data_IF_020399306038
#
_entry.id   IF_020399306038
#
_cell.length_a   1.000
_cell.length_b   1.000
_cell.length_c   1.000
_cell.angle_alpha   90.00
_cell.angle_beta   90.00
_cell.angle_gamma   90.00
#
_symmetry.space_group_name_H-M   'P 1'
#
loop_
_entity.id
_entity.type
_entity.pdbx_description
1 polymer ?
#
# COMPACT_ATOMS: atom_id res chain seq x y z
N UNK A 1 -35.22 -50.81 50.33
CA UNK A 1 -36.33 -50.58 50.95
C UNK A 1 -36.63 -48.86 50.58
N UNK A 2 -37.68 -48.81 50.27
CA UNK A 2 -38.33 -47.13 49.78
C UNK A 2 -37.52 -46.39 48.23
N UNK A 3 -37.72 -46.85 47.96
CA UNK A 3 -38.37 -45.89 46.72
C UNK A 3 -38.79 -44.37 46.96
N UNK A 4 -38.38 -43.49 46.17
CA UNK A 4 -39.28 -42.09 45.72
C UNK A 4 -39.27 -41.95 44.19
N UNK A 5 -40.74 -42.10 43.87
CA UNK A 5 -40.75 -41.86 42.15
C UNK A 5 -40.89 -40.46 42.26
N UNK A 6 -40.30 -39.96 41.36
CA UNK A 6 -40.78 -38.76 40.35
C UNK A 6 -41.44 -38.80 39.44
N UNK A 7 -42.77 -39.07 39.41
CA UNK A 7 -43.71 -38.75 38.07
C UNK A 7 -43.74 -37.14 37.28
N UNK A 8 -43.44 -37.34 36.40
CA UNK A 8 -43.47 -36.13 35.24
C UNK A 8 -44.30 -36.35 34.77
N UNK A 9 -45.53 -36.20 34.51
CA UNK A 9 -47.14 -36.09 33.87
C UNK A 9 -46.80 -35.58 32.51
N UNK A 10 -46.82 -36.85 31.46
CA UNK A 10 -46.77 -36.22 29.45
C UNK A 10 -48.39 -35.42 29.84
N UNK A 11 -48.85 -33.96 30.08
CA UNK A 11 -50.13 -33.75 29.71
C UNK A 11 -49.82 -33.58 28.11
N UNK A 12 -50.47 -34.78 27.32
CA UNK A 12 -50.94 -33.55 25.62
C UNK A 12 -52.09 -33.11 25.79
N UNK A 13 -51.80 -31.88 25.97
CA UNK A 13 -52.68 -30.43 25.65
C UNK A 13 -52.95 -31.01 23.62
N UNK A 14 -54.26 -31.06 23.42
CA UNK A 14 -54.75 -30.91 21.82
C UNK A 14 -55.07 -29.59 21.99
N UNK A 15 -53.89 -28.14 21.65
CA UNK A 15 -54.19 -27.10 21.20
C UNK A 15 -55.30 -27.08 20.07
N UNK A 16 -55.84 -27.45 19.84
CA UNK A 16 -56.80 -26.77 18.56
C UNK A 16 -57.11 -25.34 18.02
N UNK A 17 -55.79 -24.66 17.63
CA UNK A 17 -55.84 -23.49 16.86
C UNK A 17 -57.11 -23.32 15.62
N UNK A 18 -58.39 -22.56 16.48
CA UNK A 18 -59.20 -21.93 15.98
C UNK A 18 -58.52 -21.30 14.40
N UNK A 19 -58.89 -21.92 13.23
CA UNK A 19 -58.68 -21.12 12.22
C UNK A 19 -59.72 -19.67 12.10
N UNK A 20 -58.93 -18.48 12.54
CA UNK A 20 -59.60 -17.35 12.39
C UNK A 20 -59.71 -16.77 10.67
N UNK A 21 -59.93 -17.14 10.01
CA UNK A 21 -60.69 -16.71 8.45
C UNK A 21 -60.29 -15.03 8.20
N UNK A 22 -59.16 -14.28 8.87
CA UNK A 22 -58.81 -13.28 8.00
C UNK A 22 -57.12 -12.72 8.61
N UNK A 23 -56.34 -13.77 8.76
CA UNK A 23 -55.05 -13.14 8.10
C UNK A 23 -54.58 -13.61 6.63
N UNK A 24 -54.77 -12.70 6.02
CA UNK A 24 -54.52 -13.14 4.54
C UNK A 24 -53.52 -11.97 4.42
N UNK A 25 -52.15 -12.12 5.36
CA UNK A 25 -51.06 -11.80 4.72
C UNK A 25 -50.84 -12.42 3.16
N UNK A 26 -51.43 -12.33 2.51
CA UNK A 26 -51.19 -12.49 1.03
C UNK A 26 -49.47 -13.46 1.02
N UNK A 27 -49.25 -14.67 0.78
CA UNK A 27 -47.58 -14.67 1.03
C UNK A 27 -46.98 -14.24 -0.11
N UNK A 28 -45.69 -13.52 0.16
CA UNK A 28 -44.86 -13.47 -0.67
C UNK A 28 -45.21 -14.47 -1.92
N UNK A 29 -45.16 -13.99 -3.20
CA UNK A 29 -45.43 -15.25 -4.09
C UNK A 29 -43.93 -15.19 -4.42
N UNK A 30 -43.07 -15.61 -3.64
CA UNK A 30 -41.75 -16.35 -4.51
C UNK A 30 -41.74 -17.19 -6.07
N UNK A 31 -41.31 -16.08 -6.92
CA UNK A 31 -41.96 -16.44 -8.26
C UNK A 31 -40.08 -16.31 -7.94
N UNK A 32 -38.90 -17.44 -8.37
CA UNK A 32 -37.62 -17.06 -8.55
C UNK A 32 -37.49 -17.57 -10.65
N UNK A 33 -36.48 -16.41 -11.11
CA UNK A 33 -35.87 -16.86 -12.38
C UNK A 33 -34.64 -17.59 -12.09
N UNK A 34 -35.00 -18.82 -13.22
CA UNK A 34 -33.67 -20.16 -12.55
C UNK A 34 -32.30 -19.35 -14.09
N UNK A 35 -31.46 -18.96 -13.90
CA UNK A 35 -30.40 -19.17 -14.48
C UNK A 35 -29.89 -17.45 -14.69
N UNK A 36 -28.58 -17.31 -15.52
CA UNK A 36 -28.54 -15.92 -15.77
C UNK A 36 -29.64 -14.95 -16.67
N UNK A 37 -29.49 -13.74 -15.97
CA UNK A 37 -30.27 -12.57 -16.94
C UNK A 37 -29.33 -11.80 -17.52
N UNK A 38 -29.57 -11.75 -18.58
CA UNK A 38 -28.65 -10.93 -19.96
C UNK A 38 -29.82 -9.76 -20.16
N UNK A 39 -29.93 -8.45 -19.41
CA UNK A 39 -30.51 -7.17 -20.35
C UNK A 39 -29.70 -6.65 -21.28
N UNK A 40 -30.20 -6.24 -23.07
CA UNK A 40 -29.11 -5.60 -23.54
C UNK A 40 -30.05 -4.52 -23.88
N UNK A 41 -31.44 -4.33 -23.53
CA UNK A 41 -32.52 -3.22 -24.36
C UNK A 41 -33.27 -2.80 -23.22
N UNK A 42 -34.40 -1.83 -23.30
CA UNK A 42 -35.10 -1.53 -22.72
C UNK A 42 -36.37 -2.36 -22.41
N UNK A 43 -36.33 -2.56 -24.32
CA UNK A 43 -37.72 -3.97 -24.17
C UNK A 43 -37.26 -5.08 -22.95
N UNK A 44 -36.22 -5.63 -22.96
CA UNK A 44 -35.80 -6.62 -22.58
C UNK A 44 -36.11 -6.67 -20.91
N UNK A 45 -35.99 -5.55 -20.11
CA UNK A 45 -35.72 -5.24 -18.59
C UNK A 45 -37.42 -5.45 -18.62
N UNK A 46 -38.65 -4.69 -19.90
CA UNK A 46 -39.69 -4.53 -19.60
C UNK A 46 -40.29 -5.82 -19.96
N UNK A 47 -39.66 -6.88 -20.96
CA UNK A 47 -40.24 -8.04 -20.87
C UNK A 47 -40.36 -8.85 -19.86
N UNK A 48 -39.03 -8.79 -18.68
CA UNK A 48 -38.39 -9.44 -18.23
C UNK A 48 -39.30 -9.15 -16.78
N UNK A 49 -39.68 -7.68 -16.45
CA UNK A 49 -40.61 -7.18 -15.58
C UNK A 49 -41.89 -7.66 -15.62
N UNK A 50 -42.55 -7.82 -16.82
CA UNK A 50 -43.84 -8.54 -17.11
C UNK A 50 -44.02 -10.35 -16.31
N UNK A 51 -42.96 -10.71 -15.67
CA UNK A 51 -43.02 -11.98 -15.23
C UNK A 51 -43.34 -12.09 -13.77
N UNK A 52 -42.84 -10.49 -13.18
CA UNK A 52 -42.98 -10.47 -11.57
C UNK A 52 -42.17 -11.77 -10.79
N UNK A 53 -40.76 -11.87 -11.27
CA UNK A 53 -39.78 -12.82 -10.46
C UNK A 53 -39.62 -11.76 -9.47
N UNK A 54 -39.15 -12.68 -8.35
CA UNK A 54 -38.82 -11.73 -6.75
C UNK A 54 -37.11 -12.15 -6.51
N UNK A 55 -36.89 -13.28 -7.28
CA UNK A 55 -35.58 -13.30 -7.45
C UNK A 55 -34.68 -13.78 -8.54
N UNK A 56 -33.41 -13.72 -8.69
CA UNK A 56 -32.86 -14.43 -9.81
C UNK A 56 -31.57 -15.51 -9.20
N UNK A 57 -31.86 -16.85 -9.97
CA UNK A 57 -31.19 -18.08 -9.32
C UNK A 57 -29.91 -17.98 -10.67
N UNK A 58 -28.88 -16.93 -10.54
CA UNK A 58 -28.09 -16.87 -11.38
C UNK A 58 -27.73 -15.35 -11.26
N UNK A 59 -26.91 -14.82 -12.36
CA UNK A 59 -26.18 -13.52 -12.48
C UNK A 59 -27.22 -12.65 -13.38
N UNK A 60 -27.21 -11.19 -12.39
CA UNK A 60 -27.84 -10.34 -13.19
C UNK A 60 -26.78 -9.17 -13.94
N UNK A 61 -26.81 -9.04 -15.38
CA UNK A 61 -26.13 -8.57 -16.29
C UNK A 61 -26.78 -7.74 -17.10
N UNK A 62 -26.84 -6.34 -16.49
CA UNK A 62 -27.34 -5.27 -17.00
C UNK A 62 -26.15 -3.97 -18.08
N UNK A 63 -25.90 -4.22 -19.39
CA UNK A 63 -25.40 -3.79 -20.08
C UNK A 63 -25.47 -3.87 -21.71
N UNK A 64 -24.68 -2.78 -22.68
CA UNK A 64 -24.57 -3.07 -24.09
C UNK A 64 -24.72 -4.00 -24.92
N UNK A 65 -25.09 -4.30 -25.91
CA UNK A 65 -25.12 -5.27 -27.03
C UNK A 65 -23.78 -5.79 -27.03
N UNK A 66 -22.32 -4.46 -27.24
CA UNK A 66 -21.63 -4.95 -28.23
C UNK A 66 -20.48 -3.62 -27.78
N UNK A 67 -20.77 -3.44 -26.49
CA UNK A 67 -19.72 -2.11 -26.13
C UNK A 67 -19.08 -1.12 -27.00
N UNK A 68 -19.90 -0.50 -28.17
CA UNK A 68 -19.68 -0.06 -29.07
C UNK A 68 -20.05 1.59 -28.66
N UNK A 69 -21.30 1.50 -27.70
CA UNK A 69 -21.79 2.54 -26.90
C UNK A 69 -22.55 2.33 -26.35
N UNK A 70 -23.17 2.53 -25.19
CA UNK A 70 -24.45 2.72 -23.88
C UNK A 70 -25.38 2.20 -24.40
N UNK A 71 -25.69 0.78 -23.66
CA UNK A 71 -26.98 0.45 -24.04
C UNK A 71 -28.30 1.31 -24.41
N UNK A 72 -29.58 0.42 -24.94
CA UNK A 72 -30.62 1.73 -25.14
C UNK A 72 -31.56 1.44 -23.74
N UNK A 73 -30.88 1.20 -22.59
CA UNK A 73 -31.57 1.12 -21.05
C UNK A 73 -31.40 2.57 -20.59
N UNK A 74 -32.84 3.05 -20.06
CA UNK A 74 -32.88 4.29 -19.23
C UNK A 74 -33.36 4.12 -18.02
N UNK A 75 -34.21 3.01 -18.25
CA UNK A 75 -35.35 2.57 -16.58
C UNK A 75 -35.30 1.47 -16.22
N UNK A 76 -34.79 1.53 -14.93
CA UNK A 76 -34.70 -0.09 -14.45
C UNK A 76 -35.73 -0.19 -13.60
N UNK A 77 -37.04 0.81 -13.10
CA UNK A 77 -38.14 0.53 -12.42
C UNK A 77 -38.74 -0.67 -12.65
N UNK A 78 -38.90 -1.15 -14.01
CA UNK A 78 -39.48 -3.33 -13.72
C UNK A 78 -38.87 -3.96 -12.89
N UNK A 79 -37.72 -3.90 -12.59
CA UNK A 79 -36.85 -4.90 -11.57
C UNK A 79 -37.22 -4.93 -10.42
N UNK A 80 -38.07 -3.76 -10.01
CA UNK A 80 -38.71 -3.52 -8.32
C UNK A 80 -38.99 -4.32 -7.69
N UNK A 81 -39.35 -5.76 -8.63
CA UNK A 81 -39.85 -7.05 -7.74
C UNK A 81 -38.72 -7.58 -7.58
N UNK A 82 -37.76 -7.57 -7.65
CA UNK A 82 -36.86 -8.49 -7.35
C UNK A 82 -35.77 -8.21 -6.16
N UNK A 83 -36.17 -9.07 -5.26
CA UNK A 83 -35.61 -9.04 -3.79
C UNK A 83 -34.19 -9.65 -3.23
N UNK A 84 -33.72 -10.54 -4.19
CA UNK A 84 -32.35 -11.15 -4.54
C UNK A 84 -31.49 -11.67 -5.60
N UNK A 85 -30.40 -11.74 -5.98
CA UNK A 85 -29.21 -12.29 -6.77
C UNK A 85 -28.17 -13.11 -6.04
N UNK A 86 -28.51 -14.31 -6.81
CA UNK A 86 -27.88 -15.90 -6.18
C UNK A 86 -26.50 -15.72 -6.77
N UNK A 87 -26.25 -14.72 -8.04
CA UNK A 87 -24.95 -14.58 -8.48
C UNK A 87 -24.36 -13.11 -8.34
N UNK A 88 -23.50 -12.70 -9.47
CA UNK A 88 -22.98 -11.46 -9.51
C UNK A 88 -24.05 -10.64 -10.05
N UNK A 89 -23.85 -9.27 -9.65
CA UNK A 89 -24.40 -8.44 -10.69
C UNK A 89 -23.81 -7.36 -11.07
N UNK A 90 -23.65 -7.17 -12.18
CA UNK A 90 -22.60 -6.33 -12.87
C UNK A 90 -23.95 -5.62 -14.33
N UNK A 91 -23.16 -3.92 -14.20
CA UNK A 91 -24.40 -2.78 -14.68
C UNK A 91 -23.26 -2.04 -15.08
N UNK A 92 -22.83 -2.12 -16.78
CA UNK A 92 -22.31 -1.85 -17.48
C UNK A 92 -22.21 -1.02 -18.80
N UNK A 93 -21.97 0.16 -19.15
CA UNK A 93 -22.22 1.31 -20.72
C UNK A 93 -23.87 0.81 -20.76
N UNK A 94 -24.36 1.41 -19.99
CA UNK A 94 -25.40 1.97 -20.05
C UNK A 94 -25.45 3.92 -20.10
N UNK A 95 -27.08 4.25 -19.86
CA UNK A 95 -27.30 5.91 -20.21
C UNK A 95 -28.07 6.14 -19.11
N UNK A 96 -28.17 5.09 -17.88
CA UNK A 96 -28.94 5.07 -16.65
C UNK A 96 -28.18 6.42 -16.03
N UNK A 97 -29.27 7.21 -15.32
CA UNK A 97 -28.91 8.18 -14.23
C UNK A 97 -28.82 8.06 -12.60
N UNK A 98 -29.57 6.59 -12.33
CA UNK A 98 -29.88 6.05 -11.51
C UNK A 98 -30.13 4.86 -11.31
N UNK A 99 -30.19 3.56 -10.36
CA UNK A 99 -30.41 2.77 -9.82
C UNK A 99 -31.88 2.50 -9.48
N UNK A 100 -32.59 3.33 -9.52
CA UNK A 100 -34.42 3.29 -9.42
C UNK A 100 -34.91 2.24 -10.41
N UNK A 101 -35.68 1.42 -9.61
CA UNK A 101 -35.64 -0.24 -9.74
C UNK A 101 -34.80 -1.16 -9.00
N UNK A 102 -33.85 -0.79 -8.37
CA UNK A 102 -33.15 -2.35 -7.53
C UNK A 102 -33.26 -1.50 -6.16
N UNK A 103 -34.57 -1.02 -5.45
CA UNK A 103 -34.52 -0.68 -4.24
C UNK A 103 -34.92 -2.03 -3.38
N UNK A 104 -35.33 -3.15 -3.96
CA UNK A 104 -35.76 -4.20 -2.99
C UNK A 104 -34.79 -5.14 -2.82
N UNK A 105 -33.91 -4.92 -3.40
CA UNK A 105 -32.47 -5.98 -3.63
C UNK A 105 -32.13 -5.81 -1.99
N UNK A 106 -31.91 -6.99 -0.88
CA UNK A 106 -31.34 -7.37 0.07
C UNK A 106 -30.38 -8.18 -0.03
N UNK A 107 -29.96 -8.93 -0.95
CA UNK A 107 -28.86 -9.36 -0.74
C UNK A 107 -28.01 -9.62 -2.70
N UNK A 108 -26.99 -10.01 -2.50
CA UNK A 108 -25.98 -10.01 -3.72
C UNK A 108 -25.23 -11.59 -3.14
N UNK A 109 -25.57 -13.03 -3.69
CA UNK A 109 -24.09 -13.86 -2.78
C UNK A 109 -23.31 -13.75 -4.04
N UNK A 110 -23.03 -13.64 -5.06
CA UNK A 110 -21.82 -13.09 -5.86
C UNK A 110 -21.18 -11.40 -5.21
N UNK A 111 -20.80 -11.05 -6.83
CA UNK A 111 -19.57 -9.57 -7.12
C UNK A 111 -20.96 -8.39 -7.15
N UNK A 112 -20.82 -7.14 -6.79
CA UNK A 112 -21.40 -5.83 -7.38
C UNK A 112 -20.15 -5.26 -8.19
N UNK A 113 -21.07 -5.26 -9.56
CA UNK A 113 -19.56 -4.49 -11.18
C UNK A 113 -20.23 -3.43 -11.62
N UNK A 114 -20.27 -2.56 -11.03
CA UNK A 114 -20.76 -1.51 -11.80
C UNK A 114 -19.73 -0.30 -12.70
N UNK A 115 -19.93 -0.46 -13.58
CA UNK A 115 -18.89 0.51 -14.42
C UNK A 115 -19.17 1.15 -15.83
N UNK A 116 -18.78 2.30 -16.19
CA UNK A 116 -18.75 2.60 -17.95
C UNK A 116 -20.09 3.31 -18.01
N UNK A 117 -20.76 3.58 -16.95
CA UNK A 117 -22.01 3.89 -16.63
C UNK A 117 -22.01 6.18 -16.50
N UNK A 118 -21.74 6.51 -17.92
CA UNK A 118 -20.91 7.70 -17.81
C UNK A 118 -22.15 8.90 -17.19
N UNK A 119 -23.78 8.55 -17.43
CA UNK A 119 -24.97 9.33 -17.02
C UNK A 119 -25.12 8.93 -15.45
N UNK A 120 -24.39 7.65 -14.87
CA UNK A 120 -25.14 7.58 -13.39
C UNK A 120 -24.86 8.29 -12.25
N UNK A 121 -25.50 8.95 -11.67
CA UNK A 121 -25.16 10.15 -10.75
C UNK A 121 -25.12 9.30 -8.95
N UNK A 122 -26.00 8.82 -8.74
CA UNK A 122 -26.31 7.75 -7.87
C UNK A 122 -26.45 6.30 -7.76
N UNK A 123 -26.50 5.93 -6.78
CA UNK A 123 -26.54 4.27 -6.47
C UNK A 123 -27.66 3.78 -5.63
N UNK A 124 -28.12 5.12 -4.78
CA UNK A 124 -29.06 5.00 -3.38
C UNK A 124 -30.01 3.77 -3.68
N UNK A 125 -30.38 3.33 -4.60
CA UNK A 125 -31.25 2.53 -4.52
C UNK A 125 -30.73 0.83 -4.03
N UNK A 126 -29.44 0.66 -3.83
CA UNK A 126 -28.49 -0.42 -3.24
C UNK A 126 -28.63 0.57 -1.81
N UNK A 127 -29.30 0.72 -1.08
CA UNK A 127 -29.03 0.99 0.15
C UNK A 127 -30.00 0.21 1.27
N UNK A 128 -30.56 -0.76 0.74
CA UNK A 128 -30.98 -1.65 1.82
C UNK A 128 -30.62 -3.23 1.01
N UNK A 129 -29.30 -3.55 0.34
CA UNK A 129 -28.46 -4.21 0.60
C UNK A 129 -27.56 -4.68 1.70
N UNK A 130 -27.58 -5.48 2.42
CA UNK A 130 -27.15 -5.93 3.37
C UNK A 130 -26.20 -7.03 3.39
N UNK A 131 -26.01 -7.95 2.29
CA UNK A 131 -24.69 -8.88 2.53
C UNK A 131 -24.21 -9.12 0.67
N UNK A 132 -23.09 -8.67 0.64
CA UNK A 132 -22.22 -9.47 -1.22
C UNK A 132 -21.67 -10.93 -0.44
N UNK A 133 -21.87 -11.27 -1.04
CA UNK A 133 -20.50 -12.52 -1.20
C UNK A 133 -19.60 -12.48 -1.80
N UNK A 134 -19.24 -11.44 -2.76
CA UNK A 134 -17.63 -11.28 -3.45
C UNK A 134 -17.13 -9.95 -3.05
N UNK A 135 -16.99 -9.20 -4.38
CA UNK A 135 -15.89 -7.95 -4.57
C UNK A 135 -17.15 -6.63 -4.61
N UNK A 136 -16.79 -5.84 -4.54
CA UNK A 136 -17.34 -4.83 -5.06
C UNK A 136 -16.51 -3.72 -5.55
N UNK A 137 -16.38 -3.10 -7.13
CA UNK A 137 -16.28 -2.68 -7.63
C UNK A 137 -17.57 -1.65 -8.36
N UNK A 138 -16.50 -0.89 -8.21
CA UNK A 138 -17.56 1.29 -8.91
C UNK A 138 -16.12 1.27 -9.70
N UNK A 139 -16.60 1.35 -10.70
CA UNK A 139 -15.21 1.98 -11.65
C UNK A 139 -16.16 2.79 -13.12
N UNK A 140 -15.17 3.91 -13.45
CA UNK A 140 -15.39 4.97 -14.33
C UNK A 140 -16.82 5.26 -14.76
N UNK A 141 -17.18 5.97 -13.77
CA UNK A 141 -18.45 6.85 -13.56
C UNK A 141 -18.19 8.30 -14.02
N UNK A 142 -18.88 8.76 -14.83
CA UNK A 142 -18.18 10.36 -15.20
C UNK A 142 -19.01 11.08 -14.41
N UNK A 143 -20.12 10.94 -13.85
CA UNK A 143 -21.00 11.84 -12.96
C UNK A 143 -21.28 11.51 -11.51
N UNK A 144 -20.75 9.95 -11.32
CA UNK A 144 -21.24 9.80 -10.07
C UNK A 144 -20.86 10.56 -8.81
N UNK A 145 -21.47 11.21 -7.98
CA UNK A 145 -21.43 11.95 -6.80
C UNK A 145 -21.29 11.21 -5.66
N UNK A 146 -22.16 10.25 -4.82
CA UNK A 146 -22.05 9.51 -4.04
C UNK A 146 -22.25 8.09 -4.49
N UNK A 147 -21.60 7.19 -3.21
CA UNK A 147 -21.74 5.64 -2.90
C UNK A 147 -22.68 5.12 -2.10
N UNK A 148 -23.46 6.20 -1.34
CA UNK A 148 -24.72 6.51 -0.36
C UNK A 148 -25.17 4.99 -0.40
N UNK A 149 -25.60 4.03 -1.58
CA UNK A 149 -26.26 3.01 -1.14
C UNK A 149 -25.63 1.93 -0.90
N UNK A 150 -24.10 1.74 -1.01
CA UNK A 150 -23.06 1.15 0.06
C UNK A 150 -23.63 0.40 1.87
N UNK A 151 -24.34 1.83 2.36
CA UNK A 151 -24.28 1.73 3.65
C UNK A 151 -25.16 0.55 4.36
N UNK A 152 -25.51 -0.02 3.64
CA UNK A 152 -25.98 -1.30 4.59
C UNK A 152 -24.56 -2.50 4.77
N UNK A 153 -23.82 -2.28 3.63
CA UNK A 153 -22.75 -3.61 3.72
C UNK A 153 -21.79 -3.59 4.86
N UNK A 154 -21.64 -4.58 5.54
CA UNK A 154 -20.65 -4.54 6.68
C UNK A 154 -19.56 -5.36 6.54
N UNK A 155 -19.72 -6.14 5.46
CA UNK A 155 -18.23 -6.80 5.07
C UNK A 155 -18.05 -7.14 3.61
N UNK A 156 -17.04 -6.90 3.22
CA UNK A 156 -16.95 -7.68 1.65
C UNK A 156 -15.66 -8.83 1.70
N UNK A 157 -16.43 -9.74 1.59
CA UNK A 157 -15.74 -11.01 1.15
C UNK A 157 -14.67 -11.44 0.41
N UNK A 158 -14.58 -9.84 -0.78
CA UNK A 158 -13.66 -10.20 -1.96
C UNK A 158 -12.96 -8.73 -1.42
N UNK A 159 -12.87 -8.29 -2.76
CA UNK A 159 -11.93 -6.93 -2.73
C UNK A 159 -13.09 -5.50 -2.86
N UNK A 160 -12.71 -5.13 -2.29
CA UNK A 160 -12.87 -3.35 -2.72
C UNK A 160 -12.93 -2.63 -3.75
N UNK A 161 -13.24 -2.25 -4.53
CA UNK A 161 -12.67 -1.09 -5.69
C UNK A 161 -13.87 0.02 -5.68
N UNK A 162 -12.98 1.24 -5.14
CA UNK A 162 -13.39 2.48 -5.73
C UNK A 162 -12.35 2.93 -6.39
N UNK A 163 -13.21 3.16 -8.25
CA UNK A 163 -12.33 4.10 -9.09
C UNK A 163 -10.98 3.16 -9.35
N UNK A 164 -10.63 3.36 -10.27
CA UNK A 164 -8.96 2.64 -11.09
C UNK A 164 -7.90 3.86 -11.29
N UNK A 165 -6.97 3.56 -11.41
CA UNK A 165 -5.46 4.15 -12.23
C UNK A 165 -6.17 4.23 -14.03
N UNK A 166 -6.19 5.13 -14.56
CA UNK A 166 -6.65 5.33 -16.01
C UNK A 166 -5.40 5.86 -16.73
N UNK A 167 -4.43 6.34 -15.77
CA UNK A 167 -2.85 6.99 -16.38
C UNK A 167 -3.46 8.60 -15.60
N UNK A 168 -2.18 9.34 -16.16
CA UNK A 168 -2.27 10.86 -15.60
C UNK A 168 -3.06 11.46 -16.32
N UNK A 169 -3.68 12.33 -15.22
CA UNK A 169 -4.53 13.35 -16.04
C UNK A 169 -5.98 13.35 -16.53
N UNK A 170 -6.38 11.83 -16.20
CA UNK A 170 -7.97 11.06 -16.22
C UNK A 170 -8.48 10.49 -14.48
N UNK A 171 -9.37 11.04 -14.35
CA UNK A 171 -10.10 10.53 -13.33
C UNK A 171 -11.21 9.34 -13.90
N UNK A 172 -10.91 8.12 -12.78
CA UNK A 172 -12.06 7.31 -12.90
C UNK A 172 -13.38 7.46 -12.64
N UNK A 173 -13.23 8.02 -11.11
CA UNK A 173 -14.80 8.82 -10.67
C UNK A 173 -14.42 10.56 -10.24
N UNK A 174 -14.49 10.80 -11.60
CA UNK A 174 -14.11 12.97 -11.55
C UNK A 174 -14.69 13.29 -10.20
N UNK A 175 -16.11 12.92 -10.10
CA UNK A 175 -17.28 13.83 -9.34
C UNK A 175 -16.98 12.91 -8.07
N UNK A 176 -16.71 11.51 -7.57
CA UNK A 176 -16.68 11.14 -6.27
C UNK A 176 -16.03 12.05 -4.94
N UNK A 177 -16.37 12.48 -4.40
CA UNK A 177 -15.99 13.83 -3.54
C UNK A 177 -15.78 13.25 -2.22
N UNK A 178 -16.52 12.20 -1.30
CA UNK A 178 -16.37 10.78 -0.70
C UNK A 178 -16.45 9.66 -0.17
N UNK A 179 -16.20 8.78 0.65
CA UNK A 179 -16.95 7.45 1.12
C UNK A 179 -17.91 7.18 2.25
N UNK A 180 -18.68 7.99 2.14
CA UNK A 180 -19.48 7.95 3.85
C UNK A 180 -20.38 6.63 3.41
N UNK A 181 -20.79 6.06 2.46
CA UNK A 181 -21.77 5.02 2.12
C UNK A 181 -20.66 3.43 2.34
N UNK A 182 -19.14 3.72 2.68
CA UNK A 182 -18.58 2.20 3.03
C UNK A 182 -18.33 2.53 4.61
N UNK A 183 -18.95 3.07 5.35
CA UNK A 183 -18.55 3.34 6.68
C UNK A 183 -19.00 2.55 8.01
N UNK A 184 -19.78 1.64 7.44
CA UNK A 184 -20.34 0.05 8.35
C UNK A 184 -19.40 -1.15 8.18
N UNK A 185 -18.56 -1.10 6.58
CA UNK A 185 -17.73 -1.98 6.17
C UNK A 185 -16.82 -2.30 6.65
N UNK A 186 -16.48 -3.43 8.04
CA UNK A 186 -16.02 -3.77 8.89
C UNK A 186 -14.58 -4.54 8.44
N UNK A 187 -14.51 -5.33 7.67
CA UNK A 187 -13.99 -6.29 7.10
C UNK A 187 -13.11 -6.12 5.77
N UNK A 188 -12.30 -6.76 4.55
CA UNK A 188 -12.32 -6.62 3.47
C UNK A 188 -11.54 -7.60 3.53
N UNK A 189 -12.03 -9.10 2.67
CA UNK A 189 -11.07 -10.27 2.60
C UNK A 189 -10.31 -10.83 1.14
N UNK A 190 -10.30 -9.35 0.59
CA UNK A 190 -9.28 -8.74 -0.65
C UNK A 190 -8.71 -7.71 -0.78
N UNK A 191 -8.59 -7.40 -2.20
CA UNK A 191 -7.61 -5.67 -2.02
C UNK A 191 -8.44 -4.49 -1.39
N UNK A 192 -8.24 -3.92 -1.29
CA UNK A 192 -8.75 -2.24 -1.05
C UNK A 192 -8.22 -1.31 -1.95
N UNK A 193 -8.86 -0.87 -2.75
CA UNK A 193 -8.24 0.62 -3.87
C UNK A 193 -9.30 1.37 -3.64
N UNK A 194 -8.63 2.76 -3.50
CA UNK A 194 -9.33 4.12 -3.82
C UNK A 194 -8.71 4.65 -4.62
N UNK A 195 -8.93 4.73 -5.93
CA UNK A 195 -8.27 5.31 -7.12
C UNK A 195 -8.81 6.08 -8.03
N UNK A 196 -8.42 7.51 -8.35
CA UNK A 196 -8.61 8.00 -9.32
C UNK A 196 -9.87 9.20 -9.04
N UNK A 197 -10.30 9.23 -7.92
CA UNK A 197 -10.64 9.71 -7.58
C UNK A 197 -11.28 11.54 -6.68
N UNK A 198 -11.61 12.31 -6.69
CA UNK A 198 -11.65 13.60 -6.10
C UNK A 198 -12.22 13.64 -4.71
N UNK A 199 -12.08 12.57 -4.00
CA UNK A 199 -12.14 12.81 -2.59
C UNK A 199 -10.96 13.13 -1.59
N UNK A 200 -11.14 13.93 -0.47
CA UNK A 200 -10.08 14.61 0.15
C UNK A 200 -10.07 13.78 1.58
N UNK A 201 -10.55 12.78 1.73
CA UNK A 201 -10.04 12.22 3.13
C UNK A 201 -11.01 10.76 2.63
N UNK A 202 -10.59 9.39 3.59
CA UNK A 202 -10.97 8.78 3.36
C UNK A 202 -11.74 7.96 4.23
N UNK A 203 -12.25 9.03 4.83
CA UNK A 203 -13.53 8.71 5.66
C UNK A 203 -14.69 7.85 5.28
N UNK A 204 -15.79 7.45 5.84
CA UNK A 204 -15.85 6.34 5.18
C UNK A 204 -15.06 4.67 5.37
N UNK A 205 -14.00 4.52 5.27
CA UNK A 205 -13.00 3.58 5.68
C UNK A 205 -12.96 3.39 7.07
N UNK A 206 -13.33 4.28 8.20
CA UNK A 206 -13.39 4.27 9.80
C UNK A 206 -13.18 2.76 10.00
N UNK A 207 -14.39 1.72 9.48
CA UNK A 207 -14.91 0.27 10.37
C UNK A 207 -13.65 -0.74 9.82
N UNK A 208 -12.46 -0.64 9.14
CA UNK A 208 -11.80 -1.75 8.59
C UNK A 208 -10.42 -1.54 8.96
N UNK A 209 -10.54 -2.41 9.88
CA UNK A 209 -9.31 -3.21 11.11
C UNK A 209 -8.34 -4.38 10.18
N UNK A 210 -8.62 -5.04 9.40
CA UNK A 210 -7.79 -6.06 9.05
C UNK A 210 -8.52 -6.04 6.82
N UNK A 211 -7.35 -6.01 6.37
CA UNK A 211 -7.27 -6.31 5.01
C UNK A 211 -6.67 -7.62 4.54
N UNK A 212 -7.20 -8.92 4.14
CA UNK A 212 -6.88 -9.89 3.61
C UNK A 212 -5.66 -9.39 2.31
N UNK A 213 -5.44 -8.98 2.09
CA UNK A 213 -5.08 -8.49 0.48
C UNK A 213 -4.05 -7.53 0.42
N UNK A 214 -4.08 -6.16 -1.03
CA UNK A 214 -3.22 -5.09 -0.56
C UNK A 214 -4.54 -4.16 -0.49
N UNK A 215 -3.70 -2.88 0.32
CA UNK A 215 -3.92 -1.40 0.33
C UNK A 215 -3.74 -0.52 -0.73
N UNK A 216 -4.11 0.14 -1.71
CA UNK A 216 -4.30 1.04 -2.75
C UNK A 216 -5.03 2.18 -2.64
N UNK A 217 -3.95 3.12 -2.49
CA UNK A 217 -4.66 4.68 -2.62
C UNK A 217 -3.51 5.23 -3.31
N UNK A 218 -4.58 5.90 -4.74
CA UNK A 218 -3.59 6.53 -5.90
C UNK A 218 -4.38 7.56 -6.64
N UNK A 219 -3.30 8.26 -7.10
CA UNK A 219 -4.03 9.74 -8.07
C UNK A 219 -5.40 9.95 -8.03
N UNK A 220 -5.58 10.29 -6.54
CA UNK A 220 -6.90 11.00 -6.02
C UNK A 220 -5.90 12.31 -5.76
N UNK A 221 -6.15 13.40 -6.47
CA UNK A 221 -5.60 14.72 -7.03
C UNK A 221 -6.35 15.77 -5.28
N UNK A 222 -7.19 15.62 -4.86
CA UNK A 222 -7.95 16.34 -4.17
C UNK A 222 -7.29 15.71 -2.75
N UNK A 223 -7.39 14.66 -2.85
CA UNK A 223 -6.89 13.80 -1.18
C UNK A 223 -5.62 15.14 -0.88
N UNK A 224 -6.20 15.50 1.11
CA UNK A 224 -4.93 15.85 1.69
C UNK A 224 -4.59 15.19 2.74
N UNK A 225 -5.67 13.68 2.74
CA UNK A 225 -5.01 13.48 4.57
C UNK A 225 -5.86 11.91 4.27
N UNK A 226 -5.24 10.55 4.95
CA UNK A 226 -5.21 9.27 4.65
C UNK A 226 -6.29 9.15 5.83
N UNK A 227 -6.93 9.63 7.00
CA UNK A 227 -7.67 10.04 7.58
C UNK A 227 -9.03 9.32 7.37
N UNK A 228 -9.59 7.52 7.90
CA UNK A 228 -10.06 6.85 7.27
C UNK A 228 -9.44 5.41 8.04
N UNK A 229 -8.18 5.77 7.52
CA UNK A 229 -7.32 4.43 7.67
C UNK A 229 -6.97 4.15 9.44
N UNK A 230 -7.37 4.94 9.91
CA UNK A 230 -6.92 4.90 11.57
C UNK A 230 -6.73 3.39 12.77
N UNK A 231 -7.63 2.56 11.89
CA UNK A 231 -7.95 1.37 12.50
C UNK A 231 -7.43 -0.16 11.73
N UNK A 232 -6.75 0.30 10.61
CA UNK A 232 -6.00 -0.71 9.79
C UNK A 232 -4.90 -0.94 10.70
N UNK A 233 -4.52 -2.11 11.11
CA UNK A 233 -3.67 -2.99 11.78
C UNK A 233 -3.00 -3.68 11.27
N UNK A 234 -3.20 -4.33 10.39
CA UNK A 234 -2.67 -5.46 9.67
C UNK A 234 -2.99 -5.43 7.95
N UNK A 235 -1.76 -5.83 6.97
CA UNK A 235 -2.13 -5.75 5.68
C UNK A 235 -1.43 -6.94 5.07
N UNK A 236 -1.89 -7.50 4.69
CA UNK A 236 -1.32 -9.07 4.44
C UNK A 236 -0.76 -9.25 3.40
N UNK A 237 -1.51 -8.16 2.32
CA UNK A 237 -0.40 -8.07 0.63
C UNK A 237 -0.22 -6.60 0.81
N UNK A 238 0.53 -5.82 -0.12
CA UNK A 238 1.08 -4.67 -0.30
C UNK A 238 0.25 -3.19 0.30
N UNK A 239 0.86 -2.25 0.46
CA UNK A 239 0.32 -1.23 0.83
C UNK A 239 0.97 -0.23 -0.14
N UNK A 240 0.19 0.56 -0.91
CA UNK A 240 0.73 1.73 -2.34
C UNK A 240 -0.23 2.91 -1.53
N UNK A 241 0.77 3.87 -1.15
CA UNK A 241 0.19 5.04 -1.42
C UNK A 241 1.05 6.41 -2.10
N UNK A 242 0.18 6.05 -3.36
CA UNK A 242 0.65 7.35 -4.70
C UNK A 242 0.20 7.82 -5.26
N UNK A 243 0.72 8.98 -5.44
CA UNK A 243 0.33 10.03 -6.81
C UNK A 243 -0.98 10.84 -6.16
N UNK A 244 -0.78 11.35 -4.98
CA UNK A 244 -1.82 11.94 -4.36
C UNK A 244 -1.20 12.93 -4.34
N UNK A 245 -1.16 14.22 -5.14
CA UNK A 245 -0.02 15.16 -4.82
C UNK A 245 -0.44 15.76 -3.83
N UNK A 246 -1.38 16.53 -3.42
CA UNK A 246 -2.31 17.82 -1.96
C UNK A 246 -2.01 16.50 -1.01
N UNK A 247 -1.45 15.40 -0.74
CA UNK A 247 -1.00 14.60 0.40
C UNK A 247 -0.68 15.61 1.39
N UNK A 248 -0.95 15.87 2.35
CA UNK A 248 -0.05 16.18 3.61
C UNK A 248 0.40 15.30 4.73
N UNK A 249 -0.59 14.78 5.48
CA UNK A 249 0.37 13.53 6.26
C UNK A 249 -0.22 12.31 5.93
N UNK A 250 0.47 11.34 6.92
CA UNK A 250 -0.08 9.86 7.17
C UNK A 250 -0.24 9.52 8.05
N UNK A 251 -1.64 10.50 9.44
CA UNK A 251 -1.74 10.76 10.64
C UNK A 251 -2.82 9.87 10.73
N UNK A 252 -3.71 9.60 9.60
CA UNK A 252 -4.56 8.17 9.53
C UNK A 252 -4.14 6.96 9.71
N UNK A 253 -2.80 6.45 9.06
CA UNK A 253 -2.26 5.04 9.26
C UNK A 253 -1.20 4.91 10.92
N UNK A 254 -2.14 5.82 11.76
CA UNK A 254 -1.39 5.57 13.57
C UNK A 254 -1.78 3.81 13.80
N UNK A 255 -2.71 3.01 13.31
CA UNK A 255 -2.96 2.15 13.81
C UNK A 255 -2.41 1.10 13.21
N UNK A 256 -1.60 1.10 12.24
CA UNK A 256 -0.89 0.04 11.04
C UNK A 256 0.58 -0.46 11.54
N UNK A 257 0.33 -1.58 12.07
CA UNK A 257 1.61 -2.44 12.49
C UNK A 257 2.18 -3.18 11.85
N UNK A 258 1.32 -3.62 10.92
CA UNK A 258 2.39 -4.70 9.91
C UNK A 258 1.78 -4.68 8.86
N UNK A 259 3.03 -4.49 7.86
CA UNK A 259 2.44 -4.97 6.25
C UNK A 259 3.06 -6.02 5.70
N UNK A 260 2.82 -7.62 5.32
CA UNK A 260 3.38 -8.47 5.13
C UNK A 260 4.20 -8.36 3.44
N UNK A 261 3.41 -7.32 2.66
CA UNK A 261 4.58 -7.35 1.42
C UNK A 261 5.27 -5.97 1.32
N UNK A 262 4.91 -5.36 0.33
CA UNK A 262 5.45 -4.11 -0.10
C UNK A 262 4.93 -2.88 0.39
N UNK A 263 5.64 -2.26 1.71
CA UNK A 263 5.03 -0.92 1.71
C UNK A 263 5.71 0.62 0.94
N UNK A 264 5.25 1.02 0.33
CA UNK A 264 5.13 2.38 -0.69
C UNK A 264 4.34 3.35 -0.51
N UNK A 265 5.49 4.68 -0.04
CA UNK A 265 5.04 5.73 -0.22
C UNK A 265 5.82 6.87 -1.28
N UNK A 266 4.66 6.84 -2.42
CA UNK A 266 5.69 8.06 -3.59
C UNK A 266 4.84 8.77 -3.85
N UNK A 267 5.61 9.78 -4.94
CA UNK A 267 4.98 10.69 -5.73
C UNK A 267 4.06 11.70 -4.98
N UNK A 268 3.93 11.62 -3.78
CA UNK A 268 3.21 12.53 -3.07
C UNK A 268 4.04 13.93 -2.44
N UNK A 269 4.09 14.80 -3.76
CA UNK A 269 4.54 16.03 -3.37
C UNK A 269 4.36 17.08 -2.51
N UNK A 270 3.14 16.92 -1.63
CA UNK A 270 2.64 17.77 -0.59
C UNK A 270 2.68 17.17 0.50
N UNK A 271 3.20 16.25 0.50
CA UNK A 271 3.46 14.78 2.35
C UNK A 271 4.62 15.49 3.06
N UNK A 272 4.44 16.31 4.21
CA UNK A 272 5.61 16.79 5.03
C UNK A 272 5.88 15.68 5.94
N UNK A 273 4.37 15.30 6.39
CA UNK A 273 4.14 14.66 8.00
C UNK A 273 4.41 12.95 8.20
N UNK A 274 5.26 12.42 8.52
CA UNK A 274 4.98 10.93 8.65
C UNK A 274 5.00 10.30 9.90
N UNK A 275 4.64 10.93 11.10
CA UNK A 275 4.20 10.69 12.22
C UNK A 275 3.17 9.88 12.69
N UNK A 276 2.05 9.49 12.14
CA UNK A 276 1.34 8.55 11.72
C UNK A 276 1.74 6.50 11.37
N UNK A 277 3.26 7.29 11.02
CA UNK A 277 3.64 5.85 10.33
C UNK A 277 4.95 5.09 12.13
N UNK A 278 4.55 5.79 12.90
CA UNK A 278 5.36 6.06 14.32
C UNK A 278 5.18 4.42 14.76
N UNK A 279 4.28 3.69 14.70
CA UNK A 279 3.89 2.45 15.03
C UNK A 279 3.81 0.98 14.18
N UNK A 280 4.36 1.14 12.98
CA UNK A 280 4.59 0.18 12.23
C UNK A 280 6.37 -0.67 12.64
N UNK A 281 5.77 -1.48 13.31
CA UNK A 281 7.07 -2.63 13.76
C UNK A 281 7.76 -3.53 12.56
N UNK A 282 6.47 -3.91 11.24
CA UNK A 282 7.08 -4.90 10.47
C UNK A 282 7.00 -4.44 8.86
N UNK A 283 7.52 -4.15 7.98
CA UNK A 283 7.81 -4.25 6.79
C UNK A 283 7.85 -5.96 5.92
N UNK A 284 7.29 -7.14 5.06
CA UNK A 284 7.94 -8.45 5.05
C UNK A 284 9.07 -8.06 4.05
N UNK A 285 8.62 -7.27 2.82
CA UNK A 285 9.34 -7.31 1.64
C UNK A 285 9.77 -5.76 1.96
N UNK A 286 9.65 -5.29 1.01
CA UNK A 286 10.18 -3.87 0.49
C UNK A 286 9.62 -2.89 0.76
N UNK A 287 10.25 -1.73 2.01
CA UNK A 287 9.94 -0.16 2.67
C UNK A 287 10.55 0.79 1.34
N UNK A 288 10.00 1.55 0.44
CA UNK A 288 9.80 2.47 -0.23
C UNK A 288 9.36 3.43 -0.45
N UNK A 289 10.34 4.77 0.03
CA UNK A 289 9.75 6.27 0.13
C UNK A 289 11.00 6.79 -1.34
N UNK A 290 9.97 7.18 -2.40
CA UNK A 290 10.14 8.21 -3.70
C UNK A 290 9.59 9.20 -3.81
N UNK A 291 9.87 10.21 -4.48
CA UNK A 291 9.49 11.59 -5.11
C UNK A 291 8.72 11.55 -3.96
N UNK A 292 8.89 11.94 -2.75
CA UNK A 292 8.26 13.26 -1.86
C UNK A 292 9.13 14.41 -1.53
N UNK A 293 8.50 15.06 -2.32
CA UNK A 293 9.09 16.17 -2.91
C UNK A 293 9.46 17.17 -1.35
N UNK A 294 8.10 17.49 -0.71
CA UNK A 294 8.17 18.37 0.30
C UNK A 294 8.48 17.31 1.86
N UNK A 295 8.67 16.35 1.80
CA UNK A 295 8.93 15.23 2.66
C UNK A 295 10.58 15.31 3.30
N UNK A 296 11.08 16.42 3.94
CA UNK A 296 12.34 16.92 4.03
C UNK A 296 12.68 16.29 5.32
N UNK A 297 11.93 15.23 6.19
CA UNK A 297 12.07 14.37 7.16
C UNK A 297 11.23 13.74 7.63
N UNK A 298 11.68 12.37 7.91
CA UNK A 298 10.96 11.62 8.38
C UNK A 298 10.12 11.23 10.13
N UNK A 299 9.98 12.17 10.39
CA UNK A 299 9.49 12.45 12.40
C UNK A 299 9.80 11.66 12.64
N UNK A 300 8.70 10.92 13.36
CA UNK A 300 8.60 9.58 14.28
C UNK A 300 8.41 8.43 13.26
N UNK A 301 7.49 8.84 11.93
CA UNK A 301 7.42 7.78 10.92
C UNK A 301 8.71 6.87 11.15
N UNK A 302 8.08 5.61 11.23
CA UNK A 302 9.49 4.23 10.87
C UNK A 302 10.50 3.89 12.18
N UNK A 303 10.28 4.41 13.32
CA UNK A 303 10.81 5.16 14.58
C UNK A 303 10.52 3.34 15.77
N UNK A 304 10.06 2.69 15.00
CA UNK A 304 9.80 1.42 15.82
C UNK A 304 9.86 0.08 14.82
N UNK A 305 9.86 0.43 13.81
CA UNK A 305 10.70 -0.66 12.76
C UNK A 305 11.33 -1.10 12.82
N UNK A 306 11.26 -2.77 13.31
CA UNK A 306 11.92 -3.71 13.87
C UNK A 306 12.23 -4.88 12.82
N UNK A 307 11.76 -4.80 11.71
CA UNK A 307 12.04 -5.74 10.54
C UNK A 307 11.80 -5.16 8.98
N UNK A 308 12.54 -5.13 7.72
CA UNK A 308 12.04 -4.56 6.67
C UNK A 308 13.31 -6.11 5.58
N UNK A 309 12.75 -6.56 4.71
CA UNK A 309 13.65 -7.03 3.76
C UNK A 309 14.33 -6.28 3.07
N UNK A 310 14.23 -5.01 2.00
CA UNK A 310 14.85 -4.18 2.04
C UNK A 310 14.78 -2.61 1.86
N UNK A 311 15.44 -1.56 1.94
CA UNK A 311 15.28 -0.48 2.26
C UNK A 311 15.64 0.37 1.55
N UNK A 312 14.58 0.84 0.70
CA UNK A 312 14.70 2.18 -0.64
C UNK A 312 14.20 3.74 -0.10
N UNK A 313 15.23 4.56 -0.11
CA UNK A 313 14.86 5.71 0.13
C UNK A 313 15.72 6.69 -1.12
N UNK A 314 15.03 7.11 -2.19
CA UNK A 314 15.51 7.62 -3.07
C UNK A 314 14.89 9.08 -3.81
N UNK A 315 15.27 9.77 -4.41
CA UNK A 315 14.27 11.10 -4.86
C UNK A 315 14.00 11.49 -4.30
N UNK A 316 14.16 12.28 -2.72
CA UNK A 316 13.43 12.25 -1.86
C UNK A 316 13.91 14.14 -1.74
N UNK A 317 12.80 14.82 -0.74
CA UNK A 317 12.83 16.13 -0.42
C UNK A 317 14.13 15.78 1.53
N UNK A 318 14.28 14.97 1.77
CA UNK A 318 15.19 14.31 3.03
C UNK A 318 16.21 14.92 3.23
N UNK A 319 16.16 16.11 3.89
CA UNK A 319 17.36 17.07 4.86
C UNK A 319 18.31 16.30 6.05
N UNK A 320 17.30 15.14 6.49
CA UNK A 320 18.04 14.19 7.19
C UNK A 320 17.24 12.78 7.18
N UNK A 321 17.89 11.71 7.58
CA UNK A 321 17.39 10.44 7.99
C UNK A 321 17.84 9.91 9.23
N UNK A 322 16.96 9.43 10.42
CA UNK A 322 17.26 8.82 11.87
C UNK A 322 16.34 8.71 12.19
N UNK A 323 15.09 7.73 11.72
CA UNK A 323 15.02 6.64 12.45
C UNK A 323 14.75 5.18 12.65
N UNK A 324 15.23 4.98 12.01
CA UNK A 324 15.22 3.22 11.64
C UNK A 324 16.47 2.53 13.05
N UNK A 325 16.19 2.92 14.13
CA UNK A 325 17.56 2.59 15.00
C UNK A 325 16.55 0.96 15.67
N UNK A 326 15.72 1.37 15.05
CA UNK A 326 14.92 -0.84 15.69
C UNK A 326 15.49 -1.37 14.64
N UNK A 327 16.36 -1.23 13.91
CA UNK A 327 16.47 -2.14 12.74
C UNK A 327 17.98 -2.88 13.38
N UNK A 328 18.08 -4.30 13.08
CA UNK A 328 19.49 -5.41 13.77
C UNK A 328 19.91 -5.41 11.93
N UNK A 329 18.53 -6.40 11.21
CA UNK A 329 19.17 -6.77 10.11
C UNK A 329 18.41 -6.17 8.96
N UNK A 330 19.27 -6.14 7.86
CA UNK A 330 18.51 -5.67 6.46
C UNK A 330 19.10 -6.48 5.08
N UNK A 331 18.57 -6.53 4.44
CA UNK A 331 18.87 -7.53 3.12
C UNK A 331 19.87 -6.51 1.98
N UNK A 332 19.60 -4.81 2.28
CA UNK A 332 19.42 -4.40 0.97
C UNK A 332 18.81 -2.98 1.86
N UNK A 333 20.17 -1.74 1.75
CA UNK A 333 19.83 -0.58 1.92
C UNK A 333 20.21 0.64 0.60
N UNK A 334 19.52 1.32 0.16
CA UNK A 334 19.49 1.95 -1.01
C UNK A 334 19.26 3.28 -0.61
N UNK A 335 19.79 4.49 -0.35
CA UNK A 335 19.73 5.83 -0.25
C UNK A 335 20.17 6.49 -1.64
N UNK A 336 19.38 6.89 -2.22
CA UNK A 336 20.07 7.81 -3.55
C UNK A 336 18.96 8.52 -4.17
N UNK A 337 19.78 9.66 -4.49
CA UNK A 337 19.21 11.12 -5.16
C UNK A 337 18.47 11.77 -4.18
N UNK A 338 18.62 11.73 -3.29
CA UNK A 338 18.12 12.57 -2.46
C UNK A 338 18.99 13.60 -1.99
N UNK A 339 18.66 14.88 -3.27
CA UNK A 339 20.27 15.76 -3.77
C UNK A 339 19.62 16.75 -2.07
N UNK A 340 19.24 16.83 -1.40
CA UNK A 340 18.92 17.48 0.12
C UNK A 340 19.40 16.81 1.24
N UNK A 341 19.51 16.08 1.25
CA UNK A 341 20.26 14.77 2.09
C UNK A 341 21.74 15.39 3.11
N UNK A 342 21.68 16.32 3.91
CA UNK A 342 23.07 16.57 4.71
C UNK A 342 23.60 15.43 5.89
N UNK A 343 22.69 15.08 6.52
CA UNK A 343 22.94 13.63 7.43
C UNK A 343 22.33 12.46 7.33
N UNK A 344 22.66 11.31 7.49
CA UNK A 344 22.51 10.23 7.58
C UNK A 344 23.13 9.49 9.01
N UNK A 345 21.77 9.24 9.54
CA UNK A 345 21.79 8.28 10.86
C UNK A 345 20.64 7.21 11.19
N UNK A 346 20.43 6.94 12.24
CA UNK A 346 19.57 6.77 12.13
C UNK A 346 19.02 4.72 12.48
N UNK A 347 20.73 4.06 12.79
CA UNK A 347 20.58 2.48 12.25
C UNK A 347 21.62 2.55 13.25
N UNK A 348 21.60 2.96 14.58
CA UNK A 348 22.07 2.65 15.66
C UNK A 348 21.96 0.92 16.30
N UNK A 349 20.90 0.64 15.81
CA UNK A 349 20.62 -0.66 15.74
C UNK A 349 20.87 -2.10 14.93
N UNK A 350 21.65 -1.72 13.77
CA UNK A 350 21.83 -2.52 12.53
C UNK A 350 22.68 -2.90 12.70
N UNK A 351 23.20 -4.40 13.19
CA UNK A 351 24.34 -5.25 13.19
C UNK A 351 24.78 -5.60 11.85
N UNK A 352 23.91 -6.14 11.49
CA UNK A 352 24.18 -6.92 10.11
C UNK A 352 23.64 -6.25 8.15
N UNK A 353 24.01 -6.04 7.50
CA UNK A 353 23.33 -5.79 6.21
C UNK A 353 23.93 -6.32 4.74
N UNK A 354 23.35 -6.87 4.45
CA UNK A 354 23.45 -7.18 2.78
C UNK A 354 23.93 -6.23 1.77
N UNK A 355 23.25 -5.14 1.59
CA UNK A 355 24.11 -3.92 0.93
C UNK A 355 23.98 -2.96 1.40
N UNK A 356 25.08 -2.59 1.55
CA UNK A 356 24.89 -0.47 2.54
C UNK A 356 24.90 0.19 0.76
N UNK A 357 24.03 0.82 0.40
CA UNK A 357 24.61 1.65 -1.45
C UNK A 357 23.92 2.94 -0.85
N UNK A 358 25.40 3.92 -0.42
CA UNK A 358 24.38 5.53 -0.21
C UNK A 358 25.09 6.20 -1.81
N UNK A 359 24.14 6.46 -2.84
CA UNK A 359 24.55 6.99 -4.06
C UNK A 359 24.23 8.05 -4.49
N UNK A 360 24.52 9.21 -5.14
CA UNK A 360 24.16 10.54 -5.56
C UNK A 360 23.30 11.54 -4.32
N UNK A 361 23.56 11.27 -3.81
CA UNK A 361 23.34 12.68 -2.25
C UNK A 361 24.00 13.53 -2.27
N UNK A 362 24.12 14.60 -2.80
CA UNK A 362 24.75 15.63 -3.67
C UNK A 362 25.50 16.29 -2.26
N UNK A 363 24.59 16.57 -1.23
CA UNK A 363 24.96 17.69 -0.04
C UNK A 363 25.09 16.57 1.23
N UNK A 364 25.24 15.28 1.16
CA UNK A 364 25.56 14.63 2.39
C UNK A 364 26.95 15.24 3.27
N UNK A 365 26.87 15.31 4.09
CA UNK A 365 28.05 16.18 5.04
C UNK A 365 28.54 15.16 6.16
N UNK A 366 27.17 14.29 6.81
CA UNK A 366 27.63 13.22 7.38
C UNK A 366 27.12 11.91 7.51
N UNK A 367 27.72 11.01 7.45
CA UNK A 367 27.23 9.63 8.02
C UNK A 367 27.53 8.60 9.06
N UNK A 368 26.68 8.34 9.74
CA UNK A 368 27.11 8.47 11.06
C UNK A 368 25.62 6.78 11.53
N UNK A 369 25.60 6.80 12.78
CA UNK A 369 24.94 5.91 12.96
C UNK A 369 24.53 3.82 13.02
N UNK A 370 26.08 4.04 12.24
CA UNK A 370 26.22 2.55 11.96
C UNK A 370 27.52 1.74 13.37
N UNK A 371 27.22 2.53 14.03
CA UNK A 371 28.46 1.72 15.14
C UNK A 371 28.50 0.50 15.46
N UNK A 372 27.49 0.32 15.66
CA UNK A 372 27.41 -1.91 15.89
C UNK A 372 27.12 -2.36 14.80
N UNK A 373 27.33 -1.71 13.76
CA UNK A 373 27.59 -3.13 12.49
C UNK A 373 28.70 -3.12 12.02
N UNK A 374 28.83 -4.78 12.29
CA UNK A 374 29.90 -5.69 12.26
C UNK A 374 29.88 -6.20 10.75
N UNK A 375 29.16 -6.73 10.12
CA UNK A 375 29.23 -7.15 8.82
C UNK A 375 27.98 -6.48 7.69
N UNK A 376 28.54 -6.66 6.42
CA UNK A 376 28.35 -5.76 5.69
C UNK A 376 28.35 -7.30 3.94
N UNK A 377 27.76 -7.40 3.41
CA UNK A 377 28.08 -8.10 1.79
C UNK A 377 28.65 -6.93 1.10
N UNK A 378 28.14 -6.03 0.85
CA UNK A 378 28.30 -4.80 0.09
C UNK A 378 28.64 -3.46 1.02
N UNK A 379 29.63 -2.41 0.53
CA UNK A 379 29.28 -1.26 0.92
C UNK A 379 30.05 -0.44 -0.32
N UNK A 380 28.59 0.24 -0.53
CA UNK A 380 29.03 1.58 -1.56
C UNK A 380 28.62 3.09 -1.44
N UNK A 381 30.01 3.37 -1.06
CA UNK A 381 29.01 5.00 -1.20
C UNK A 381 30.37 5.87 -2.74
N UNK A 382 28.96 5.80 -3.59
CA UNK A 382 29.18 6.72 -4.70
C UNK A 382 28.64 8.19 -4.44
N UNK A 383 29.57 9.19 -4.56
CA UNK A 383 28.96 10.72 -4.51
C UNK A 383 29.38 11.24 -5.68
N UNK A 384 28.82 12.29 -6.38
CA UNK A 384 28.69 13.18 -7.87
C UNK A 384 29.91 13.98 -7.47
N UNK A 385 30.54 13.96 -6.05
CA UNK A 385 31.36 15.26 -4.94
C UNK A 385 33.01 15.21 -6.38
N UNK A 386 33.33 16.43 -6.07
CA UNK A 386 34.35 17.41 -6.65
C UNK A 386 35.38 17.81 -5.63
N UNK A 387 36.91 18.35 -5.78
CA UNK A 387 37.49 18.87 -5.11
C UNK A 387 36.72 20.46 -4.91
N UNK A 388 35.93 20.71 -5.32
CA UNK A 388 35.44 21.97 -4.53
C UNK A 388 34.67 21.54 -3.20
N UNK A 389 33.96 20.42 -2.88
CA UNK A 389 33.29 20.04 -1.84
C UNK A 389 33.80 19.82 -0.68
N UNK A 390 33.07 20.16 0.20
CA UNK A 390 33.31 19.01 1.47
C UNK A 390 33.74 17.65 2.03
N UNK A 391 34.69 17.75 2.73
CA UNK A 391 34.81 16.01 3.06
C UNK A 391 33.73 15.82 3.62
N UNK A 392 33.31 14.00 3.83
CA UNK A 392 31.94 14.12 4.61
C UNK A 392 32.72 13.31 5.63
N UNK A 393 32.01 13.59 6.87
CA UNK A 393 32.32 12.85 8.31
C UNK A 393 31.78 11.51 8.14
N UNK A 394 32.60 10.50 8.10
CA UNK A 394 32.01 9.18 8.37
C UNK A 394 32.47 8.67 9.18
N UNK A 395 31.79 8.56 10.53
CA UNK A 395 31.89 7.88 11.99
C UNK A 395 31.51 6.48 12.21
N UNK A 396 30.64 6.40 11.23
CA UNK A 396 29.56 4.99 11.79
C UNK A 396 29.78 3.20 11.49
N UNK A 397 31.35 3.33 10.98
CA UNK A 397 31.92 1.90 10.68
C UNK A 397 32.51 1.75 11.80
N UNK A 398 32.90 1.97 12.54
CA UNK A 398 33.74 1.87 14.15
C UNK A 398 33.92 0.35 14.54
N UNK A 399 32.80 -0.60 14.09
CA UNK A 399 32.62 -2.07 14.44
C UNK A 399 32.82 -2.92 13.25
N UNK A 400 32.64 -2.55 11.88
CA UNK A 400 32.31 -2.75 10.60
C UNK A 400 33.85 -3.82 10.26
N UNK A 401 34.05 -5.23 10.54
CA UNK A 401 34.95 -5.72 10.36
C UNK A 401 35.30 -6.91 9.62
N UNK A 402 33.99 -7.38 8.69
CA UNK A 402 33.84 -7.91 7.29
C UNK A 402 32.85 -7.60 6.58
N UNK A 403 33.32 -7.49 5.10
CA UNK A 403 32.81 -7.32 3.94
C UNK A 403 32.46 -8.69 2.89
N UNK A 404 31.83 -9.39 2.58
CA UNK A 404 31.41 -10.62 2.28
C UNK A 404 31.23 -10.77 0.81
N UNK A 405 31.80 -9.60 0.41
CA UNK A 405 32.08 -9.26 -1.32
C UNK A 405 32.91 -7.85 -1.72
N UNK A 406 32.52 -6.59 -1.22
CA UNK A 406 33.06 -5.51 -1.98
C UNK A 406 33.01 -4.27 -1.36
N UNK A 407 33.68 -3.32 -1.41
CA UNK A 407 33.72 -1.88 -1.21
C UNK A 407 34.02 -0.99 -2.57
N UNK A 408 33.40 -0.48 -2.17
CA UNK A 408 33.07 0.77 -3.70
C UNK A 408 32.86 2.09 -2.84
N UNK A 409 33.98 3.07 -3.39
CA UNK A 409 33.78 4.36 -2.57
C UNK A 409 34.58 5.37 -3.90
N UNK A 410 33.49 6.01 -4.78
CA UNK A 410 33.64 6.66 -5.63
C UNK A 410 33.18 8.23 -5.54
N UNK A 411 33.79 9.52 -5.93
CA UNK A 411 33.76 10.80 -6.01
C UNK A 411 33.25 11.08 -4.68
N UNK A 412 34.33 10.91 -3.79
CA UNK A 412 34.71 11.54 -2.35
C UNK A 412 35.79 12.77 -2.40
N UNK A 413 35.26 13.24 -1.65
CA UNK A 413 35.67 14.52 -1.25
C UNK A 413 36.76 15.06 -0.65
N UNK A 414 36.88 13.66 0.48
CA UNK A 414 37.93 13.23 1.65
C UNK A 414 39.09 13.15 1.13
N UNK A 415 39.73 13.72 2.13
CA UNK A 415 41.63 13.30 1.72
C UNK A 415 41.91 12.05 2.49
N UNK A 416 41.16 11.21 3.23
CA UNK A 416 41.43 9.74 3.69
C UNK A 416 40.32 9.00 3.72
N UNK A 417 40.75 7.31 4.23
CA UNK A 417 39.78 6.98 4.30
C UNK A 417 39.95 6.24 5.41
N UNK A 418 40.23 6.92 6.63
CA UNK A 418 40.30 6.12 7.63
C UNK A 418 39.01 5.68 8.59
N UNK A 419 37.77 6.06 7.82
CA UNK A 419 36.71 5.32 8.83
C UNK A 419 36.54 3.86 8.03
N UNK A 420 37.10 3.01 7.16
CA UNK A 420 37.69 1.61 6.88
C UNK A 420 38.57 0.92 7.62
N UNK A 421 39.20 2.10 8.80
CA UNK A 421 40.89 1.29 9.89
C UNK A 421 39.74 -0.23 10.37
N UNK A 422 38.43 -0.47 10.63
CA UNK A 422 37.94 -1.42 11.68
C UNK A 422 38.09 -2.64 10.44
N UNK A 423 37.64 -2.62 9.43
CA UNK A 423 37.95 -3.68 8.34
C UNK A 423 39.21 -4.28 8.08
N UNK A 424 38.32 -5.71 8.79
CA UNK A 424 39.65 -7.16 8.64
C UNK A 424 39.50 -7.37 7.87
N UNK A 425 38.71 -8.06 7.24
CA UNK A 425 38.20 -8.69 5.59
C UNK A 425 37.36 -7.98 4.68
N UNK A 426 37.94 -8.36 3.47
CA UNK A 426 37.15 -7.87 3.05
C UNK A 426 36.89 -9.65 1.46
N UNK A 427 36.05 -10.39 1.23
CA UNK A 427 36.47 -11.44 0.78
C UNK A 427 36.96 -10.97 -1.21
N UNK A 428 36.18 -10.26 -1.64
CA UNK A 428 35.99 -9.78 -2.80
C UNK A 428 36.77 -8.39 -2.82
N UNK A 429 36.69 -7.87 -4.02
CA UNK A 429 37.79 -6.35 -4.13
C UNK A 429 37.43 -5.24 -3.50
N UNK A 430 38.14 -4.33 -3.48
CA UNK A 430 38.54 -2.70 -2.76
C UNK A 430 38.59 -2.03 -3.77
N UNK A 431 37.10 -1.27 -4.44
CA UNK A 431 37.28 -0.22 -5.79
C UNK A 431 37.08 0.85 -4.90
N UNK A 432 38.20 2.13 -5.18
CA UNK A 432 37.99 3.40 -4.70
C UNK A 432 38.56 4.25 -6.14
N UNK A 433 37.91 5.08 -6.75
CA UNK A 433 38.04 5.55 -7.69
C UNK A 433 37.48 7.04 -7.67
N UNK A 434 38.22 8.08 -8.70
CA UNK A 434 37.43 9.16 -8.80
C UNK A 434 37.32 9.98 -7.49
N UNK A 435 37.90 10.09 -6.37
CA UNK A 435 38.55 10.59 -5.41
C UNK A 435 39.36 12.14 -5.39
N UNK A 436 39.20 13.32 -5.94
CA UNK A 436 40.26 13.48 -6.44
C UNK A 436 41.30 14.49 -5.49
N UNK A 437 40.49 14.35 -4.05
CA UNK A 437 41.32 15.12 -2.88
C UNK A 437 41.76 13.74 -1.92
N UNK A 438 41.60 12.48 -2.55
CA UNK A 438 42.25 11.54 -1.54
C UNK A 438 43.21 10.94 -1.58
N UNK A 439 44.04 11.50 -0.39
CA UNK A 439 45.39 11.33 -0.10
C UNK A 439 46.11 10.44 0.54
N UNK A 440 45.24 9.76 1.48
CA UNK A 440 45.51 8.81 2.42
C UNK A 440 44.65 7.75 2.58
N UNK A 441 45.66 6.51 2.14
CA UNK A 441 44.89 5.15 2.42
C UNK A 441 45.17 4.16 3.27
N UNK A 442 45.90 4.68 4.32
CA UNK A 442 46.33 4.29 5.50
C UNK A 442 45.16 3.84 6.28
N UNK A 443 43.67 4.00 6.20
CA UNK A 443 42.69 3.35 6.79
C UNK A 443 42.48 1.59 6.18
N UNK A 444 43.36 1.31 5.36
CA UNK A 444 43.22 0.01 4.83
C UNK A 444 44.17 -0.98 5.35
N UNK A 445 45.40 -0.19 6.69
CA UNK A 445 46.00 -1.22 6.92
C UNK A 445 46.14 -2.14 7.62
N UNK A 446 44.68 -2.30 8.54
CA UNK A 446 44.60 -3.72 9.22
C UNK A 446 43.84 -4.37 8.16
N UNK A 447 43.01 -4.10 6.91
CA UNK A 447 42.94 -5.48 6.02
C UNK A 447 44.06 -5.46 5.06
N UNK A 448 44.80 -4.82 4.57
CA UNK A 448 46.34 -5.13 4.29
C UNK A 448 47.22 -6.14 4.90
N UNK A 449 47.81 -5.87 5.92
CA UNK A 449 48.65 -6.53 6.92
C UNK A 449 48.03 -7.18 7.36
N UNK A 450 46.67 -7.75 7.84
CA UNK A 450 46.34 -8.79 8.09
C UNK A 450 45.99 -9.90 7.02
N UNK A 451 46.36 -9.62 5.85
CA UNK A 451 46.10 -10.54 4.79
C UNK A 451 44.54 -10.71 4.31
N UNK A 452 43.77 -9.75 4.80
CA UNK A 452 42.30 -10.50 4.76
C UNK A 452 41.99 -9.51 3.84
N UNK A 453 42.13 -9.42 2.36
CA UNK A 453 41.82 -8.87 0.91
C UNK A 453 42.40 -10.16 0.38
N UNK A 454 40.82 -10.93 0.25
CA UNK A 454 40.33 -11.87 -0.78
C UNK A 454 40.98 -11.54 -2.49
N UNK A 455 40.32 -10.20 -2.62
CA UNK A 455 40.24 -9.87 -4.26
C UNK A 455 41.03 -8.92 -4.37
N UNK A 456 41.24 -8.12 -5.32
CA UNK A 456 42.16 -6.78 -5.92
C UNK A 456 41.58 -5.14 -4.76
N UNK A 457 43.25 -4.56 -4.35
CA UNK A 457 42.64 -3.09 -4.82
C UNK A 457 43.01 -2.43 -5.97
N UNK A 458 41.71 -2.10 -6.34
CA UNK A 458 41.52 -1.39 -7.92
C UNK A 458 41.55 0.42 -6.85
N UNK A 459 42.74 0.74 -7.51
CA UNK A 459 42.91 2.53 -6.78
C UNK A 459 43.33 2.90 -7.88
N UNK A 460 42.31 4.17 -8.74
CA UNK A 460 42.76 4.90 -10.02
C UNK A 460 41.86 6.23 -9.98
N UNK A 461 42.72 7.11 -10.39
CA UNK A 461 41.55 8.66 -10.93
C UNK A 461 41.39 9.38 -9.31
N UNK A 462 42.52 8.72 -8.42
CA UNK A 462 42.43 9.76 -7.00
C UNK A 462 43.81 10.34 -6.67
N UNK A 463 43.41 11.34 -5.73
CA UNK A 463 45.23 11.98 -5.66
C UNK A 463 46.36 11.50 -5.48
N UNK A 464 46.27 10.34 -4.46
CA UNK A 464 47.33 9.05 -4.47
C UNK A 464 46.52 7.60 -5.06
N UNK A 465 47.40 6.78 -5.39
CA UNK A 465 46.61 5.41 -6.30
C UNK A 465 48.28 4.50 -5.37
N UNK A 466 47.80 3.92 -4.32
CA UNK A 466 49.02 3.21 -3.77
C UNK A 466 48.73 1.85 -4.56
N UNK A 467 50.05 1.04 -4.73
CA UNK A 467 49.58 -0.72 -4.68
C UNK A 467 49.39 -0.97 -3.39
N UNK A 468 49.49 -2.49 -3.69
CA UNK A 468 48.90 -3.29 -2.59
C UNK A 468 50.41 -2.94 -1.87
N UNK A 469 51.55 -3.07 -2.76
CA UNK A 469 52.97 -3.30 -2.04
C UNK A 469 52.88 -1.67 -1.37
N UNK A 470 53.41 -0.63 -1.83
CA UNK A 470 53.04 0.64 -1.11
C UNK A 470 52.94 0.70 0.07
N UNK A 471 51.32 0.61 0.64
CA UNK A 471 50.96 0.09 1.81
C UNK A 471 51.71 -0.83 2.12
N UNK A 472 52.20 -1.45 1.99
CA UNK A 472 52.76 -3.04 3.11
C UNK A 472 54.59 -2.25 3.03
N UNK A 473 55.00 -1.56 2.15
CA UNK A 473 56.28 -0.84 2.46
C UNK A 473 56.24 0.73 3.15
N UNK A 474 55.00 1.21 3.91
CA UNK A 474 54.11 1.76 4.48
C UNK A 474 54.07 3.74 4.09
N UNK A 475 54.17 3.30 2.62
CA UNK A 475 53.71 4.52 1.57
C UNK A 475 52.49 4.14 1.64
N UNK A 476 51.59 4.89 2.83
CA UNK A 476 50.15 4.65 2.52
C UNK A 476 49.49 5.84 2.28
N UNK A 477 50.10 6.63 2.27
CA UNK A 477 49.74 7.96 2.28
C UNK A 477 50.88 9.48 1.06
N UNK A 478 50.26 10.46 0.81
CA UNK A 478 51.37 11.15 -0.11
C UNK A 478 52.26 12.23 0.27
#
# INVERSE_FOLDING_TARGET
MKTLLKIVLAITIPMVFSCSSDDTVSPVLFNPFVGDVLLESQTEVDDFASNNYSEINGNLRISAPDLSGPSSITDLSGLASILSVNGDIEIFSNSITSLQGLEGITGISGSLFISFNPDLVEINALSNVETIGGDISITSQENLVNIDGLSGITTVPGALNIGANIGSGALDLPKLSNLNGLSQISSVGGDVQVSGTNVTNLKGLEGISEVDGNVTISFNPSLTSVQGLQNVGTVTGDFVLTQNPELQDVDGLIGLQEVEGNFEISSNDSLSDTDGLATITRVGENLTVFLNTNLIDLGAGFSNLESVFSLFITDGGLVQISQFNSLTEVFSITISNNTDLISLSGFEGLTEVGALSIIENNTLAEISGFDVLANATIVEINQPITTADSAIEITGFSNLTTIGNRIIINGLANEHIDFLSSIQQVVGNVNISNNENLADFCGLNPLIFGGGLGGNLNAFQNLYNPTIQDILNGNCSL
#
